data_IF_529149364141
#
_entry.id   IF_529149364141
#
_cell.length_a   1.000
_cell.length_b   1.000
_cell.length_c   1.000
_cell.angle_alpha   90.00
_cell.angle_beta   90.00
_cell.angle_gamma   90.00
#
_symmetry.space_group_name_H-M   'P 1'
#
loop_
_entity.id
_entity.type
_entity.pdbx_description
1 polymer ?
#
# COMPACT_ATOMS: atom_id res chain seq x y z
N UNK A 1 22.59 -14.93 2.77
CA UNK A 1 21.37 -15.18 4.07
C UNK A 1 20.90 -13.64 4.12
N UNK A 2 19.99 -13.08 2.88
CA UNK A 2 19.42 -11.88 2.87
C UNK A 2 18.07 -11.86 4.19
N UNK A 3 17.98 -10.46 4.54
CA UNK A 3 17.51 -10.62 6.02
C UNK A 3 16.25 -9.85 5.44
N UNK A 4 15.13 -11.57 5.38
CA UNK A 4 14.19 -11.54 4.52
C UNK A 4 12.88 -10.94 5.58
N UNK A 5 12.78 -9.87 6.27
CA UNK A 5 12.28 -9.08 7.17
C UNK A 5 13.15 -7.71 7.76
N UNK A 6 13.98 -7.28 7.59
CA UNK A 6 14.87 -5.89 7.66
C UNK A 6 14.36 -4.93 7.10
N UNK A 7 13.83 -4.52 5.78
CA UNK A 7 12.97 -4.09 5.06
C UNK A 7 11.98 -4.20 5.33
N UNK A 8 10.97 -2.84 5.39
CA UNK A 8 9.51 -2.98 5.66
C UNK A 8 8.59 -3.39 4.35
N UNK A 9 9.14 -4.62 3.80
CA UNK A 9 9.45 -4.87 2.08
C UNK A 9 9.32 -6.27 2.08
N UNK A 10 7.79 -7.25 1.31
CA UNK A 10 7.37 -7.78 1.53
C UNK A 10 7.41 -8.74 0.30
N UNK A 11 7.94 -8.89 -0.65
CA UNK A 11 7.87 -9.36 -2.35
C UNK A 11 6.85 -10.75 -2.18
N UNK A 12 6.44 -10.69 -2.96
CA UNK A 12 5.70 -12.18 -3.39
C UNK A 12 6.64 -13.34 -3.69
N UNK A 13 7.65 -13.33 -3.70
CA UNK A 13 8.97 -14.34 -3.56
C UNK A 13 8.80 -15.08 -1.95
N UNK A 14 9.11 -13.65 -1.37
CA UNK A 14 9.63 -13.78 -0.10
C UNK A 14 8.07 -14.34 1.13
N UNK A 15 6.83 -13.87 0.71
CA UNK A 15 5.58 -13.93 0.96
C UNK A 15 5.46 -15.93 0.54
N UNK A 16 5.48 -15.69 -1.04
CA UNK A 16 5.33 -17.63 -0.95
C UNK A 16 6.04 -18.44 -0.24
N UNK A 17 7.91 -18.39 0.21
CA UNK A 17 8.37 -18.61 1.04
C UNK A 17 7.85 -18.99 2.59
N UNK A 18 7.74 -17.85 3.25
CA UNK A 18 6.72 -17.84 4.11
C UNK A 18 5.91 -18.74 4.24
N UNK A 19 4.82 -18.44 3.43
CA UNK A 19 3.58 -19.12 3.19
C UNK A 19 3.56 -21.25 3.23
N UNK A 20 5.13 -21.35 2.58
CA UNK A 20 4.99 -23.08 2.78
C UNK A 20 5.74 -23.04 4.01
N UNK A 21 6.36 -22.53 5.26
CA UNK A 21 6.64 -22.30 5.73
C UNK A 21 5.31 -23.07 7.06
N UNK A 22 4.66 -21.93 7.12
CA UNK A 22 3.22 -21.94 7.47
C UNK A 22 2.40 -23.04 7.43
N UNK A 23 1.98 -23.69 6.37
CA UNK A 23 1.33 -24.21 5.54
C UNK A 23 2.15 -25.65 6.53
N UNK A 24 3.75 -26.00 6.17
CA UNK A 24 4.28 -26.86 6.97
C UNK A 24 4.43 -27.23 8.52
N UNK A 25 4.04 -25.85 9.31
CA UNK A 25 3.87 -25.98 10.88
C UNK A 25 2.53 -26.11 10.64
N UNK A 26 1.41 -25.96 10.56
CA UNK A 26 -0.16 -26.54 10.26
C UNK A 26 0.13 -27.90 10.02
N UNK A 27 0.71 -28.58 8.98
CA UNK A 27 0.85 -29.53 8.83
C UNK A 27 1.10 -30.53 9.94
N UNK A 28 2.12 -30.19 9.93
CA UNK A 28 2.79 -30.92 11.63
C UNK A 28 2.12 -30.26 12.73
N UNK A 29 1.46 -29.70 12.84
CA UNK A 29 0.25 -29.49 13.90
C UNK A 29 -0.73 -30.57 13.86
N UNK A 30 -1.43 -30.74 12.53
CA UNK A 30 -2.65 -31.67 12.21
C UNK A 30 -1.73 -33.08 12.60
N UNK A 31 -0.82 -33.36 12.22
CA UNK A 31 0.02 -34.70 12.29
C UNK A 31 0.14 -35.01 13.89
N UNK A 32 0.28 -34.09 14.83
CA UNK A 32 0.67 -34.12 16.10
C UNK A 32 -0.66 -34.32 16.70
N UNK A 33 -1.61 -33.39 16.23
CA UNK A 33 -3.21 -33.78 17.18
C UNK A 33 -3.51 -34.91 16.64
N UNK A 34 -3.57 -35.56 15.62
CA UNK A 34 -3.62 -37.40 15.31
C UNK A 34 -2.79 -38.10 16.35
N UNK A 35 -1.57 -37.74 16.45
CA UNK A 35 -0.83 -38.50 17.33
C UNK A 35 -1.57 -38.37 19.12
N UNK A 36 -2.05 -37.33 19.50
CA UNK A 36 -2.66 -36.71 20.26
C UNK A 36 -3.70 -37.32 20.48
N UNK A 37 -4.18 -37.47 19.40
CA UNK A 37 -5.94 -38.30 19.66
C UNK A 37 -5.89 -40.02 19.67
N UNK A 38 -4.56 -40.66 19.29
CA UNK A 38 -4.47 -41.63 19.35
C UNK A 38 -3.81 -42.27 20.88
N UNK A 39 -3.56 -41.39 21.55
CA UNK A 39 -3.07 -42.14 22.95
C UNK A 39 -4.60 -42.55 23.78
N UNK A 40 -3.99 -43.83 24.39
CA UNK A 40 -4.67 -44.23 25.16
C UNK A 40 -4.82 -43.92 26.86
N UNK A 41 -3.73 -42.67 27.18
CA UNK A 41 -3.59 -41.81 28.46
C UNK A 41 -4.59 -40.60 28.08
N UNK A 42 -5.50 -40.39 29.05
CA UNK A 42 -6.39 -39.55 29.28
C UNK A 42 -5.37 -38.52 29.77
N UNK A 43 -4.88 -38.73 30.83
CA UNK A 43 -3.78 -37.49 31.07
C UNK A 43 -2.57 -36.78 30.40
N UNK A 44 -2.08 -37.98 29.43
CA UNK A 44 -0.98 -37.48 28.25
C UNK A 44 -1.60 -36.39 27.30
N UNK A 45 -2.66 -37.34 26.93
CA UNK A 45 -3.62 -36.47 26.02
C UNK A 45 -3.99 -35.08 26.51
N UNK A 46 -4.46 -34.48 27.69
CA UNK A 46 -5.15 -33.83 28.04
C UNK A 46 -3.38 -32.20 28.05
N UNK A 47 -2.52 -32.83 28.61
CA UNK A 47 -1.31 -32.32 28.51
C UNK A 47 -0.37 -31.90 27.29
N UNK A 48 -0.21 -32.73 26.48
CA UNK A 48 -0.07 -32.03 25.22
C UNK A 48 -1.44 -31.43 24.20
N UNK A 49 -2.52 -31.71 24.35
CA UNK A 49 -3.71 -30.96 23.81
C UNK A 49 -3.04 -29.70 24.29
N UNK A 50 -3.10 -29.35 25.33
CA UNK A 50 -2.74 -28.01 25.86
C UNK A 50 -1.82 -27.27 25.09
N UNK A 51 -0.53 -28.29 25.26
CA UNK A 51 0.21 -27.76 24.37
C UNK A 51 0.22 -27.26 22.94
N UNK A 52 -0.28 -28.30 22.21
CA UNK A 52 -0.28 -27.83 20.47
C UNK A 52 -1.54 -26.68 20.53
N UNK A 53 -2.52 -26.56 21.85
CA UNK A 53 -3.53 -25.39 21.53
C UNK A 53 -2.94 -24.14 22.01
N UNK A 54 -1.59 -23.94 22.78
CA UNK A 54 -0.83 -23.08 22.79
C UNK A 54 0.13 -22.19 22.06
N UNK A 55 0.04 -23.29 20.73
CA UNK A 55 0.90 -23.05 19.24
C UNK A 55 0.13 -21.62 18.63
N UNK A 56 0.45 -20.69 18.67
CA UNK A 56 -0.48 -19.47 17.72
C UNK A 56 -0.45 -20.02 16.42
N UNK A 57 -1.14 -19.69 15.82
CA UNK A 57 -1.48 -19.76 14.49
C UNK A 57 -0.38 -18.46 13.67
N UNK A 58 0.52 -18.87 12.84
CA UNK A 58 1.16 -17.99 12.18
C UNK A 58 -0.08 -17.38 11.26
N UNK A 59 0.16 -15.77 11.13
CA UNK A 59 -0.87 -15.72 9.98
C UNK A 59 -0.17 -15.32 8.64
N UNK A 60 -0.78 -15.06 7.62
CA UNK A 60 0.08 -14.97 6.13
C UNK A 60 0.78 -13.87 6.25
N UNK A 61 1.87 -14.31 5.64
CA UNK A 61 2.41 -12.83 4.98
C UNK A 61 1.46 -11.60 4.27
N UNK A 62 1.20 -10.61 4.09
CA UNK A 62 0.96 -9.93 2.89
C UNK A 62 1.96 -9.02 1.98
N UNK A 63 1.95 -9.61 0.89
CA UNK A 63 2.90 -8.56 0.03
C UNK A 63 2.53 -7.05 0.13
N UNK A 64 3.72 -6.43 -0.17
CA UNK A 64 3.63 -4.85 -0.54
C UNK A 64 4.57 -4.64 -1.45
N UNK A 65 5.38 -5.35 -1.58
CA UNK A 65 6.15 -4.98 -3.02
C UNK A 65 6.29 -6.79 -4.36
N UNK A 66 5.26 -5.88 -5.28
CA UNK A 66 4.40 -6.76 -6.00
C UNK A 66 5.58 -6.39 -7.08
N UNK A 67 6.17 -5.03 -7.38
CA UNK A 67 6.92 -5.10 -8.48
C UNK A 67 8.69 -5.00 -8.86
N UNK A 68 9.02 -5.47 -7.01
CA UNK A 68 10.00 -5.95 -6.86
C UNK A 68 11.15 -4.46 -7.15
N UNK A 69 10.94 -3.23 -6.86
CA UNK A 69 11.45 -2.04 -6.55
C UNK A 69 11.95 -1.89 -5.21
N UNK A 70 11.69 -2.06 -4.81
CA UNK A 70 11.88 -2.06 -2.83
C UNK A 70 10.93 -0.99 -2.39
N UNK A 71 10.35 -0.41 -2.87
CA UNK A 71 9.32 0.53 -2.71
C UNK A 71 8.03 0.04 -1.90
N UNK A 72 7.41 0.14 -0.90
CA UNK A 72 5.98 -0.54 -1.01
C UNK A 72 5.11 -0.02 -1.90
N UNK A 73 4.22 -1.01 -2.57
CA UNK A 73 3.28 -0.45 -3.44
C UNK A 73 2.35 0.76 -3.34
N UNK A 74 1.96 1.05 -2.11
CA UNK A 74 1.04 2.06 -1.46
C UNK A 74 2.01 3.51 -1.89
N UNK A 75 3.14 3.19 -1.13
CA UNK A 75 3.79 4.32 -1.40
C UNK A 75 4.68 4.87 -2.78
N UNK A 76 4.69 3.97 -3.60
CA UNK A 76 4.50 4.16 -5.08
C UNK A 76 3.89 4.58 -5.53
N UNK A 77 2.72 4.19 -5.48
CA UNK A 77 1.01 4.94 -6.35
C UNK A 77 0.64 5.87 -5.71
N UNK A 78 1.49 6.51 -4.59
CA UNK A 78 1.28 7.84 -3.83
C UNK A 78 2.07 8.72 -4.05
N UNK A 79 3.47 8.17 -4.59
CA UNK A 79 4.50 9.08 -5.32
C UNK A 79 3.67 9.36 -7.00
N UNK A 80 3.55 8.30 -7.34
CA UNK A 80 2.65 8.76 -8.79
C UNK A 80 1.29 9.41 -8.72
N UNK A 81 0.61 9.25 -7.55
CA UNK A 81 -0.85 10.39 -7.98
C UNK A 81 0.13 11.83 -7.26
N UNK A 82 0.57 11.53 -6.72
CA UNK A 82 1.57 13.15 -5.85
C UNK A 82 1.89 13.90 -7.46
N UNK A 83 2.99 13.24 -7.68
CA UNK A 83 3.52 13.46 -9.50
C UNK A 83 2.62 14.10 -10.48
N UNK A 84 1.82 13.24 -10.86
CA UNK A 84 0.02 13.93 -11.53
C UNK A 84 -0.29 14.67 -11.09
N UNK A 85 -0.43 15.25 -9.79
CA UNK A 85 -1.41 16.39 -9.35
C UNK A 85 -0.49 16.95 -9.34
N UNK A 86 0.58 17.16 -9.19
CA UNK A 86 1.49 18.60 -8.97
C UNK A 86 2.10 18.76 -10.52
N UNK A 87 2.11 17.81 -11.54
CA UNK A 87 2.33 18.61 -12.96
C UNK A 87 0.76 19.01 -13.21
N UNK A 88 -0.42 18.59 -13.35
CA UNK A 88 -1.90 19.06 -13.26
C UNK A 88 -1.47 20.71 -12.93
N UNK A 89 -1.16 20.69 -11.30
CA UNK A 89 -1.66 21.91 -11.10
C UNK A 89 -0.03 22.76 -11.41
N UNK A 90 0.77 22.23 -12.18
CA UNK A 90 1.86 23.50 -12.57
C UNK A 90 1.42 23.89 -14.30
N UNK A 91 0.74 22.86 -14.82
CA UNK A 91 0.17 22.88 -16.10
C UNK A 91 -1.55 24.16 -16.00
N UNK A 92 -2.25 24.14 -15.05
CA UNK A 92 -2.97 24.96 -14.66
C UNK A 92 -2.51 26.50 -14.46
N UNK A 93 -1.21 26.37 -13.88
CA UNK A 93 -0.76 28.08 -12.99
C UNK A 93 -0.22 28.37 -14.52
N UNK A 94 0.84 27.71 -15.41
CA UNK A 94 1.07 28.27 -16.92
C UNK A 94 -0.63 28.49 -17.59
N UNK A 95 -0.87 28.08 -17.99
CA UNK A 95 -2.50 28.37 -18.07
C UNK A 95 -2.94 29.61 -17.85
N UNK A 96 -3.21 29.87 -16.47
CA UNK A 96 -3.87 31.03 -15.93
C UNK A 96 -3.13 32.34 -16.05
N UNK A 97 -1.58 31.78 -15.73
CA UNK A 97 -0.15 33.37 -16.29
C UNK A 97 -0.35 33.16 -17.32
N UNK A 98 -0.58 32.61 -18.24
CA UNK A 98 -0.96 33.14 -19.87
C UNK A 98 -2.13 33.57 -20.04
N UNK A 99 -3.13 33.28 -19.69
CA UNK A 99 -4.20 34.21 -19.43
C UNK A 99 -4.92 35.51 -19.07
N UNK A 100 -3.65 35.78 -17.95
CA UNK A 100 -3.55 36.66 -17.27
C UNK A 100 -2.85 37.79 -18.02
N UNK A 101 -1.45 36.86 -18.69
CA UNK A 101 -0.88 38.46 -20.25
C UNK A 101 -1.60 38.61 -20.91
N UNK A 102 -2.18 37.44 -21.67
CA UNK A 102 -3.38 37.76 -22.65
C UNK A 102 -4.31 39.27 -22.24
N UNK A 103 -5.38 39.04 -21.64
CA UNK A 103 -5.54 40.09 -20.55
C UNK A 103 -5.37 41.29 -20.10
N UNK A 104 -3.77 40.96 -20.22
CA UNK A 104 -3.57 42.88 -19.78
C UNK A 104 -2.50 43.09 -21.72
N UNK A 105 -2.24 42.30 -22.58
CA UNK A 105 -2.07 42.52 -23.13
C UNK A 105 -2.39 43.93 -24.35
N UNK A 106 -3.54 44.04 -23.98
CA UNK A 106 -4.47 45.36 -25.07
C UNK A 106 -4.46 46.36 -24.40
N UNK A 107 -4.70 46.31 -22.84
CA UNK A 107 -4.69 47.35 -21.75
C UNK A 107 -6.27 47.90 -21.43
N UNK A 108 -6.79 46.35 -21.64
CA UNK A 108 -8.17 46.91 -21.49
C UNK A 108 -8.68 45.46 -20.80
N UNK A 109 -9.25 45.32 -19.66
CA UNK A 109 -9.76 43.95 -18.95
C UNK A 109 -11.48 44.14 -18.95
N UNK A 110 -11.57 43.77 -19.92
CA UNK A 110 -13.33 43.40 -20.30
C UNK A 110 -13.96 42.61 -19.16
N UNK A 111 -15.32 42.43 -18.70
CA UNK A 111 -15.89 42.24 -17.71
C UNK A 111 -16.08 40.35 -17.89
N UNK A 112 -16.00 40.21 -18.91
CA UNK A 112 -15.86 38.65 -19.59
C UNK A 112 -14.59 37.94 -19.11
N UNK A 113 -13.07 38.71 -19.33
CA UNK A 113 -11.83 38.57 -19.12
C UNK A 113 -12.00 38.42 -17.97
N UNK A 114 -12.04 39.32 -16.93
CA UNK A 114 -11.88 39.30 -15.54
C UNK A 114 -13.23 37.80 -15.07
N UNK A 115 -14.09 37.56 -15.57
CA UNK A 115 -14.59 36.49 -15.38
C UNK A 115 -14.20 35.03 -15.40
N UNK A 116 -13.30 35.13 -16.92
CA UNK A 116 -12.75 33.85 -17.08
C UNK A 116 -11.42 33.62 -16.18
N UNK A 117 -10.60 34.45 -15.66
CA UNK A 117 -9.70 34.99 -14.96
C UNK A 117 -10.10 34.18 -13.21
N UNK A 118 -11.11 34.66 -12.71
CA UNK A 118 -11.61 34.05 -11.50
C UNK A 118 -11.61 32.84 -11.53
N UNK A 119 -12.46 32.62 -12.94
CA UNK A 119 -12.89 30.51 -12.80
C UNK A 119 -11.82 30.15 -12.96
N UNK A 120 -10.61 30.36 -13.78
CA UNK A 120 -9.24 29.72 -13.74
C UNK A 120 -8.59 29.58 -12.38
N UNK A 121 -8.68 30.79 -11.48
CA UNK A 121 -7.91 31.13 -10.29
C UNK A 121 -9.05 30.22 -8.76
N UNK A 122 -10.32 30.04 -9.61
CA UNK A 122 -10.82 28.61 -8.44
C UNK A 122 -10.68 27.78 -8.77
N UNK A 123 -10.64 27.47 -9.53
CA UNK A 123 -9.96 25.84 -10.42
C UNK A 123 -8.32 25.65 -9.72
N UNK A 124 -7.87 26.34 -9.80
CA UNK A 124 -6.20 25.69 -9.13
C UNK A 124 -6.18 26.02 -8.02
N UNK A 125 -7.61 27.21 -7.43
CA UNK A 125 -7.43 26.26 -5.67
C UNK A 125 -8.01 25.31 -5.38
N UNK A 126 -8.40 24.68 -6.11
CA UNK A 126 -9.02 23.56 -5.73
C UNK A 126 -8.40 22.05 -6.14
N UNK A 127 -7.38 22.55 -7.57
CA UNK A 127 -6.37 21.62 -7.34
C UNK A 127 -5.00 21.62 -6.62
N UNK A 128 -4.81 22.46 -5.88
CA UNK A 128 -3.63 22.54 -5.24
C UNK A 128 -3.68 22.37 -3.26
N UNK A 129 -5.27 22.05 -3.16
CA UNK A 129 -6.16 21.28 -1.77
C UNK A 129 -6.28 20.10 -2.25
#
# INVERSE_FOLDING_TARGET
MDDIQKDNINTPEESADLAKEISLAEDKKAAAQTLVDALLSEHAKQTLQTELDELTPIGSPQVNDENHNGVPDKEDSLFDETTKAYEAAKNAEAVAQKAREEVQADGVVTTHEHTQLKAIQEDLKHKKA
#
